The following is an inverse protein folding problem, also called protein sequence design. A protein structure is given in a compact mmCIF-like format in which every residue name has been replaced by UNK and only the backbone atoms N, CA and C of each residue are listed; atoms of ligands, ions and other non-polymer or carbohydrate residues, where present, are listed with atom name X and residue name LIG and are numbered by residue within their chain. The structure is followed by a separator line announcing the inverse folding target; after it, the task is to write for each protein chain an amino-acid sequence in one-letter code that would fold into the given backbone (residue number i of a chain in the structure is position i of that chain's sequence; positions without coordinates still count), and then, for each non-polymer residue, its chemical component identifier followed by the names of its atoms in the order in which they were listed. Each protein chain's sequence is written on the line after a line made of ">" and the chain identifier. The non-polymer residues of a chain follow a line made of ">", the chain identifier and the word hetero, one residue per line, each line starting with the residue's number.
data_IF_359805538183
#
_entry.id   IF_359805538183
#
_cell.length_a   1.000
_cell.length_b   1.000
_cell.length_c   1.000
_cell.angle_alpha   90.00
_cell.angle_beta   90.00
_cell.angle_gamma   90.00
#
_symmetry.space_group_name_H-M   'P 1'
#
loop_
_entity.id
_entity.type
_entity.pdbx_description
1 polymer ?
#
# COMPACT_ATOMS: atom_id res chain seq x y z
N UNK A 1 6.01 6.33 5.64
CA UNK A 1 5.77 7.34 6.73
C UNK A 1 6.50 7.34 6.89
N UNK A 2 7.53 6.59 8.17
CA UNK A 2 8.22 8.06 9.29
C UNK A 2 9.41 8.68 8.75
N UNK A 3 9.87 8.31 7.80
CA UNK A 3 11.07 8.94 7.06
C UNK A 3 10.59 10.18 6.73
N UNK A 4 9.07 10.35 6.23
CA UNK A 4 8.50 11.58 5.63
C UNK A 4 7.71 12.20 7.17
N UNK A 5 7.45 11.61 8.16
CA UNK A 5 6.98 12.43 9.17
C UNK A 5 8.04 12.79 10.30
N UNK A 6 9.26 12.46 9.73
CA UNK A 6 10.23 12.79 10.80
C UNK A 6 10.87 14.33 10.25
N UNK A 7 10.38 15.15 9.36
CA UNK A 7 10.81 15.86 8.89
C UNK A 7 9.55 17.50 9.50
N UNK A 8 9.84 18.69 10.32
CA UNK A 8 9.19 19.52 10.76
C UNK A 8 7.62 20.07 9.44
N UNK A 9 6.71 20.07 10.04
CA UNK A 9 6.01 20.57 9.04
C UNK A 9 5.50 19.55 7.81
N UNK A 10 5.81 18.36 7.66
CA UNK A 10 5.13 16.83 7.14
C UNK A 10 3.57 17.05 7.11
N UNK A 11 2.95 17.49 7.87
CA UNK A 11 1.65 17.84 8.01
C UNK A 11 1.13 18.40 6.85
N UNK A 12 1.74 19.39 6.11
CA UNK A 12 1.42 19.80 4.66
C UNK A 12 1.50 18.92 3.53
N UNK A 13 1.89 17.98 3.51
CA UNK A 13 2.09 17.27 2.41
C UNK A 13 1.77 16.03 2.54
N UNK A 14 1.84 15.68 3.81
CA UNK A 14 1.97 13.95 4.14
C UNK A 14 0.40 13.79 4.68
N UNK A 15 -0.38 13.10 3.61
CA UNK A 15 -2.02 12.82 3.83
C UNK A 15 -2.23 11.68 4.92
N UNK A 16 -1.28 10.83 4.64
CA UNK A 16 -1.67 9.88 5.37
C UNK A 16 -1.02 8.31 4.93
N UNK A 17 -1.63 7.00 5.71
CA UNK A 17 -0.88 6.13 4.69
C UNK A 17 -1.40 5.17 5.30
N UNK A 18 -1.26 3.65 5.19
CA UNK A 18 -1.65 2.25 4.92
C UNK A 18 -0.62 1.16 5.59
N UNK A 19 -0.76 0.35 6.52
CA UNK A 19 0.07 -0.73 6.72
C UNK A 19 -0.70 -1.99 5.95
N UNK A 20 -0.53 -2.42 5.08
CA UNK A 20 -1.21 -3.60 4.71
C UNK A 20 -0.75 -4.53 4.06
N UNK A 21 -0.23 -5.17 5.90
CA UNK A 21 0.41 -6.79 5.88
C UNK A 21 -0.27 -7.79 5.38
N UNK A 22 -1.96 -7.95 5.91
CA UNK A 22 -2.61 -9.23 5.10
C UNK A 22 -3.50 -8.65 3.63
N UNK A 23 -3.65 -9.63 3.04
CA UNK A 23 -4.32 -9.62 1.75
C UNK A 23 -6.26 -8.66 2.33
N UNK A 24 -6.40 -9.42 4.22
CA UNK A 24 -7.99 -8.91 4.41
C UNK A 24 -7.63 -6.84 4.22
N UNK A 25 -6.60 -6.45 4.40
CA UNK A 25 -6.12 -4.82 4.79
C UNK A 25 -6.26 -4.72 2.94
N UNK A 26 -4.87 -5.24 2.51
CA UNK A 26 -5.25 -5.02 0.89
C UNK A 26 -6.46 -5.24 0.85
N UNK A 27 -7.21 -5.79 0.69
CA UNK A 27 -8.79 -5.95 -0.10
C UNK A 27 -9.33 -4.88 0.55
N UNK A 28 -10.28 -4.59 1.83
CA UNK A 28 -10.74 -3.79 2.79
C UNK A 28 -10.54 -2.72 2.34
N UNK A 29 -9.28 -2.08 3.19
CA UNK A 29 -8.73 -0.82 3.27
C UNK A 29 -8.65 0.02 1.55
N UNK A 30 -7.24 -0.74 1.33
CA UNK A 30 -7.21 -0.10 -0.29
C UNK A 30 -7.61 -0.76 -1.47
N UNK A 31 -8.92 -1.38 -1.19
CA UNK A 31 -9.99 -1.83 -2.28
C UNK A 31 -9.08 -3.07 -3.60
N UNK A 32 -8.02 -3.39 -3.40
CA UNK A 32 -7.24 -4.03 -4.22
C UNK A 32 -8.32 -5.60 -4.17
N UNK A 33 -8.65 -6.03 -5.34
CA UNK A 33 -9.30 -6.74 -5.78
C UNK A 33 -9.17 -8.29 -5.11
N UNK A 34 -10.14 -9.13 -4.65
CA UNK A 34 -9.65 -10.41 -4.22
C UNK A 34 -9.32 -11.16 -5.01
N UNK A 35 -9.77 -11.66 -6.12
CA UNK A 35 -9.35 -12.31 -7.87
C UNK A 35 -8.51 -11.80 -7.71
N UNK A 36 -7.84 -10.76 -7.71
CA UNK A 36 -6.30 -9.99 -8.52
C UNK A 36 -5.82 -10.61 -7.76
N UNK A 37 -5.65 -10.55 -5.96
CA UNK A 37 -5.31 -11.30 -5.31
C UNK A 37 -4.72 -12.85 -5.07
N UNK A 38 -5.30 -13.90 -5.59
CA UNK A 38 -5.44 -14.92 -5.46
C UNK A 38 -4.89 -15.27 -7.04
N UNK A 39 -4.85 -14.52 -8.02
CA UNK A 39 -4.05 -14.67 -9.51
C UNK A 39 -2.80 -14.31 -9.64
N UNK A 40 -2.21 -12.79 -8.79
CA UNK A 40 -1.08 -12.46 -9.25
C UNK A 40 -0.17 -12.66 -8.27
N UNK A 41 -0.92 -13.13 -6.73
CA UNK A 41 -0.43 -12.88 -5.23
C UNK A 41 -0.44 -11.88 -4.86
N UNK A 42 -0.07 -11.70 -3.92
CA UNK A 42 0.13 -10.74 -3.00
C UNK A 42 1.25 -9.51 -3.33
N UNK A 43 2.36 -10.56 -3.59
CA UNK A 43 3.98 -9.78 -4.46
C UNK A 43 3.73 -9.58 -5.86
N UNK A 44 3.65 -9.00 -6.48
CA UNK A 44 3.20 -8.43 -7.71
C UNK A 44 3.20 -7.32 -8.19
N UNK A 45 3.64 -6.75 -9.37
CA UNK A 45 3.35 -5.85 -9.77
C UNK A 45 1.92 -4.96 -10.15
N UNK A 46 0.86 -5.69 -10.85
CA UNK A 46 -0.90 -5.57 -10.32
C UNK A 46 -1.45 -5.26 -9.19
N UNK A 47 -1.09 -6.28 -7.93
CA UNK A 47 -0.98 -5.60 -6.20
C UNK A 47 -0.80 -4.42 -6.49
N UNK A 48 0.59 -4.13 -6.46
CA UNK A 48 1.45 -2.86 -6.13
C UNK A 48 0.77 -1.71 -6.65
N UNK A 49 0.35 -1.93 -7.65
CA UNK A 49 -0.02 -0.46 -8.49
C UNK A 49 -1.69 -0.70 -7.95
N UNK A 50 -2.81 -1.55 -8.05
CA UNK A 50 -3.49 -1.37 -6.95
C UNK A 50 -3.41 -0.85 -5.28
N UNK A 51 -2.68 -1.17 -4.86
CA UNK A 51 -2.39 -0.74 -3.42
C UNK A 51 -1.89 1.20 -3.67
N UNK A 52 -1.39 1.25 -4.64
CA UNK A 52 -1.03 2.52 -4.63
C UNK A 52 -2.36 3.64 -4.92
N UNK A 53 -2.80 2.83 -6.09
CA UNK A 53 -4.28 3.76 -6.61
C UNK A 53 -5.35 3.66 -5.61
N UNK A 54 -5.92 3.05 -4.49
CA UNK A 54 -6.14 2.55 -3.40
C UNK A 54 -5.47 3.84 -2.11
N UNK A 55 -4.65 3.66 -2.16
CA UNK A 55 -3.98 4.66 -0.89
C UNK A 55 -4.41 5.81 -1.23
N UNK A 56 -4.11 6.45 -2.70
CA UNK A 56 -4.79 7.76 -3.23
C UNK A 56 -5.79 8.04 -3.05
N UNK A 57 -6.46 7.14 -3.50
CA UNK A 57 -7.92 7.84 -3.67
C UNK A 57 -8.38 7.80 -1.88
N UNK A 58 -7.96 6.88 -1.29
CA UNK A 58 -8.07 6.89 0.21
C UNK A 58 -8.32 8.34 1.16
N UNK A 59 -6.58 8.62 0.82
CA UNK A 59 -6.03 9.88 1.66
C UNK A 59 -6.33 10.93 0.48
N UNK A 60 -6.96 10.92 -0.76
CA UNK A 60 -7.31 12.23 -1.45
C UNK A 60 -5.83 12.80 -1.68
N UNK A 61 -4.63 12.01 -2.10
CA UNK A 61 -3.80 12.77 -2.03
C UNK A 61 -2.99 13.10 -3.59
N UNK A 62 -2.48 13.46 -3.91
CA UNK A 62 -1.79 14.03 -5.66
C UNK A 62 -0.93 12.44 -6.07
N UNK A 63 -0.02 12.04 -5.22
CA UNK A 63 0.47 10.99 -5.21
C UNK A 63 0.38 9.96 -4.04
N UNK A 64 0.68 9.01 -4.81
CA UNK A 64 0.52 7.53 -3.36
C UNK A 64 1.87 6.59 -3.85
N UNK A 65 2.23 6.12 -2.77
CA UNK A 65 3.53 4.99 -3.61
C UNK A 65 3.20 3.86 -2.30
N UNK A 66 3.20 2.67 -2.85
CA UNK A 66 3.02 1.48 -2.39
C UNK A 66 4.30 0.87 -2.70
N UNK A 67 4.15 -0.44 -1.44
CA UNK A 67 5.78 -1.52 -1.32
C UNK A 67 4.56 -3.23 -1.12
N UNK A 68 5.02 -3.73 -1.89
CA UNK A 68 4.85 -5.29 -1.32
C UNK A 68 6.06 -6.29 -1.85
N UNK A 69 6.36 -7.26 -0.84
CA UNK A 69 7.77 -7.93 -1.25
C UNK A 69 7.53 -8.95 -0.06
N UNK A 70 8.65 -9.99 -0.37
CA UNK A 70 9.13 -11.12 0.64
C UNK A 70 10.01 -10.39 1.30
N UNK A 71 9.84 -10.42 2.67
CA UNK A 71 10.70 -10.19 3.58
C UNK A 71 12.00 -11.03 4.14
N UNK A 72 11.59 -11.86 4.13
CA UNK A 72 12.31 -13.18 4.42
C UNK A 72 12.00 -13.58 6.03
N UNK A 73 12.48 -14.32 6.49
CA UNK A 73 13.66 -15.22 5.83
C UNK A 73 13.13 -16.45 4.70
N UNK A 74 11.93 -16.90 4.76
CA UNK A 74 11.23 -17.96 3.90
C UNK A 74 11.29 -17.21 2.56
N UNK A 75 11.05 -18.22 1.29
CA UNK A 75 11.34 -17.66 0.06
C UNK A 75 9.62 -18.30 -0.70
N UNK A 76 9.16 -17.55 0.41
CA UNK A 76 7.31 -17.85 0.06
C UNK A 76 6.92 -19.91 0.51
#
# INVERSE_FOLDING_TARGET
>A
AKRITDVPGASGVFMGGVVSYTNIVKHRVLGVPADMLEEYGAVSAPVARAMAEGARKATTADCAVSVTGVAGPDRD
#
